data_IF_098009553722
#
_entry.id   IF_098009553722
#
_cell.length_a   1.000
_cell.length_b   1.000
_cell.length_c   1.000
_cell.angle_alpha   90.00
_cell.angle_beta   90.00
_cell.angle_gamma   90.00
#
_symmetry.space_group_name_H-M   'P 1'
#
loop_
_entity.id
_entity.type
_entity.pdbx_description
1 polymer ?
#
# COMPACT_ATOMS: atom_id res chain seq x y z
N UNK A 1 -24.23 15.05 -64.85
CA UNK A 1 -25.21 13.32 -65.34
C UNK A 1 -24.93 12.83 -63.89
N UNK A 2 -25.52 12.01 -63.02
CA UNK A 2 -26.91 12.09 -62.78
C UNK A 2 -27.30 11.29 -61.46
N UNK A 3 -27.65 12.32 -60.40
CA UNK A 3 -28.05 11.94 -58.66
C UNK A 3 -28.79 10.18 -59.12
N UNK A 4 -28.72 9.55 -57.40
CA UNK A 4 -29.29 8.73 -57.14
C UNK A 4 -29.19 8.77 -56.03
N UNK A 5 -30.66 9.61 -55.30
CA UNK A 5 -30.73 9.92 -53.98
C UNK A 5 -31.58 8.61 -53.60
N UNK A 6 -31.49 7.93 -52.44
CA UNK A 6 -32.43 7.00 -52.53
C UNK A 6 -33.40 7.68 -51.02
N UNK A 7 -34.67 7.70 -50.53
CA UNK A 7 -34.88 8.35 -49.75
C UNK A 7 -35.58 7.17 -48.70
N UNK A 8 -35.73 7.89 -47.65
CA UNK A 8 -36.38 7.41 -46.30
C UNK A 8 -36.96 6.02 -46.45
N UNK A 9 -37.00 5.57 -45.08
CA UNK A 9 -38.10 5.04 -44.12
C UNK A 9 -37.94 4.45 -42.93
N UNK A 10 -37.65 5.59 -41.49
CA UNK A 10 -38.96 6.21 -40.91
C UNK A 10 -39.69 5.17 -40.42
N UNK A 11 -39.41 4.40 -39.14
CA UNK A 11 -39.87 3.41 -38.17
C UNK A 11 -39.60 4.27 -36.66
N UNK A 12 -40.31 5.31 -36.44
CA UNK A 12 -40.46 5.67 -34.89
C UNK A 12 -41.17 5.50 -34.00
N UNK A 13 -40.78 4.99 -33.37
CA UNK A 13 -41.67 3.72 -32.31
C UNK A 13 -41.63 4.90 -31.26
N UNK A 14 -43.00 5.49 -31.21
CA UNK A 14 -43.59 6.53 -30.25
C UNK A 14 -44.13 5.59 -29.43
N UNK A 15 -43.90 5.23 -28.10
CA UNK A 15 -44.73 4.57 -26.62
C UNK A 15 -44.95 5.95 -26.70
N UNK A 16 -46.92 5.82 -26.42
CA UNK A 16 -47.76 6.85 -26.25
C UNK A 16 -47.82 5.81 -24.81
N UNK A 17 -47.42 6.33 -23.71
CA UNK A 17 -47.87 6.34 -22.00
C UNK A 17 -48.86 7.37 -21.76
N UNK A 18 -50.11 6.92 -20.98
CA UNK A 18 -50.92 7.49 -20.62
C UNK A 18 -50.95 8.87 -19.70
N UNK A 19 -51.50 9.80 -20.39
CA UNK A 19 -51.64 11.43 -19.10
C UNK A 19 -52.94 10.99 -18.68
N UNK A 20 -53.24 10.43 -17.06
CA UNK A 20 -54.07 10.15 -16.50
C UNK A 20 -53.75 10.59 -14.78
N UNK A 21 -54.00 11.70 -14.06
CA UNK A 21 -54.47 11.99 -13.28
C UNK A 21 -53.54 12.73 -12.27
N UNK A 22 -53.62 13.91 -11.69
CA UNK A 22 -52.65 14.51 -11.06
C UNK A 22 -52.70 13.75 -9.52
N UNK A 23 -51.38 14.20 -9.19
CA UNK A 23 -51.07 14.60 -7.32
C UNK A 23 -49.87 14.89 -7.14
N UNK A 24 -49.39 16.11 -7.54
CA UNK A 24 -48.33 17.15 -7.23
C UNK A 24 -47.92 16.70 -5.49
N UNK A 25 -46.94 15.41 -5.43
CA UNK A 25 -46.53 15.37 -3.80
C UNK A 25 -45.10 16.36 -4.53
N UNK A 26 -45.84 17.71 -3.47
CA UNK A 26 -44.56 19.01 -3.23
C UNK A 26 -43.75 17.53 -2.59
N UNK A 27 -42.34 16.95 -3.03
CA UNK A 27 -41.47 16.81 -2.38
C UNK A 27 -41.00 17.92 -1.43
N UNK A 28 -41.04 17.36 -0.24
CA UNK A 28 -40.22 18.12 0.80
C UNK A 28 -38.95 17.81 0.72
N UNK A 29 -37.89 19.01 0.04
CA UNK A 29 -36.68 19.11 -0.32
C UNK A 29 -36.04 18.43 0.72
N UNK A 30 -35.32 17.40 0.81
CA UNK A 30 -34.33 17.03 2.11
C UNK A 30 -33.73 18.37 2.11
N UNK A 31 -33.57 18.66 3.39
CA UNK A 31 -32.22 19.59 3.65
C UNK A 31 -30.96 19.07 3.03
N UNK A 32 -30.35 19.80 2.48
CA UNK A 32 -28.97 19.74 1.67
C UNK A 32 -28.40 19.08 3.02
N UNK A 33 -27.68 17.89 2.80
CA UNK A 33 -26.81 17.66 3.60
C UNK A 33 -25.62 18.60 4.42
N UNK A 34 -26.25 18.85 5.13
CA UNK A 34 -25.48 19.59 6.25
C UNK A 34 -23.70 19.11 6.37
N UNK A 35 -23.06 20.71 5.47
CA UNK A 35 -21.83 20.42 5.75
C UNK A 35 -21.15 20.69 6.80
N UNK A 36 -21.60 19.30 7.70
CA UNK A 36 -21.06 19.13 9.22
C UNK A 36 -19.36 18.77 8.76
N UNK A 37 -18.54 19.03 9.55
CA UNK A 37 -17.24 19.00 9.73
C UNK A 37 -17.38 17.42 9.62
N UNK A 38 -16.87 16.41 8.58
CA UNK A 38 -16.44 15.00 9.34
C UNK A 38 -16.07 14.73 10.51
N UNK A 39 -15.96 13.51 11.04
CA UNK A 39 -16.01 13.10 12.28
C UNK A 39 -14.78 12.97 12.56
N UNK A 40 -14.20 13.80 13.27
CA UNK A 40 -12.68 14.35 14.15
C UNK A 40 -12.23 12.90 14.53
N UNK A 41 -11.07 12.56 14.25
CA UNK A 41 -10.54 11.12 14.49
C UNK A 41 -9.31 11.81 15.94
N UNK A 42 -10.05 11.10 16.74
CA UNK A 42 -9.05 11.26 17.91
C UNK A 42 -8.34 10.33 18.27
N UNK A 43 -6.48 10.47 17.91
CA UNK A 43 -5.87 9.59 18.65
C UNK A 43 -5.58 9.49 19.85
N UNK A 44 -5.41 8.47 20.83
CA UNK A 44 -4.95 7.97 22.74
C UNK A 44 -3.29 8.28 22.37
N UNK A 45 -2.56 9.18 22.75
CA UNK A 45 -1.44 9.72 22.98
C UNK A 45 -0.79 8.10 23.62
N UNK A 46 -1.49 7.32 24.91
CA UNK A 46 -0.80 6.21 24.93
C UNK A 46 -0.61 5.11 23.69
N UNK A 47 -1.63 5.01 22.72
CA UNK A 47 -1.55 4.42 21.78
C UNK A 47 -0.48 4.26 20.79
N UNK A 48 0.12 5.18 20.53
CA UNK A 48 1.32 6.24 19.72
C UNK A 48 2.22 5.17 20.27
N UNK A 49 2.70 4.73 21.71
CA UNK A 49 3.69 3.19 21.76
C UNK A 49 3.50 2.33 21.07
N UNK A 50 2.35 1.84 20.29
CA UNK A 50 2.10 0.28 19.38
C UNK A 50 2.87 0.78 18.08
N UNK A 51 2.10 2.24 17.66
CA UNK A 51 2.24 3.18 15.74
C UNK A 51 2.89 2.97 15.29
N UNK A 52 4.27 3.79 16.46
CA UNK A 52 5.53 3.73 15.65
C UNK A 52 6.45 2.98 16.50
N UNK A 53 7.76 2.86 15.28
CA UNK A 53 8.65 2.26 15.40
C UNK A 53 9.39 2.25 16.50
N UNK A 54 10.22 1.84 17.16
CA UNK A 54 11.27 2.17 18.75
C UNK A 54 12.45 2.76 17.89
N UNK A 55 12.77 3.93 18.34
CA UNK A 55 13.81 4.61 17.77
C UNK A 55 14.64 4.38 18.87
N UNK A 56 16.32 4.10 19.09
CA UNK A 56 17.02 3.86 19.88
C UNK A 56 17.48 5.69 20.69
N UNK A 57 17.25 5.55 21.92
CA UNK A 57 17.75 6.70 22.38
C UNK A 57 19.26 6.95 22.84
N UNK A 58 19.88 8.32 22.73
CA UNK A 58 21.07 8.45 22.10
C UNK A 58 22.24 8.40 23.23
N UNK A 59 21.78 7.46 24.39
CA UNK A 59 22.63 7.04 25.20
C UNK A 59 23.04 5.59 24.71
N UNK A 60 22.20 4.84 23.66
CA UNK A 60 22.40 3.43 23.48
C UNK A 60 23.16 3.43 21.91
N UNK A 61 23.59 4.87 21.96
CA UNK A 61 24.52 4.82 20.93
C UNK A 61 26.23 3.65 21.07
N UNK A 62 26.34 3.29 20.24
CA UNK A 62 27.49 2.47 20.09
C UNK A 62 28.86 3.07 20.18
N UNK A 63 30.01 3.00 21.22
CA UNK A 63 30.74 3.55 21.56
C UNK A 63 31.58 2.54 21.30
N UNK A 64 32.52 2.52 19.98
CA UNK A 64 33.93 1.52 19.58
C UNK A 64 34.90 1.29 20.52
N UNK A 65 35.43 0.76 20.79
CA UNK A 65 36.37 0.34 21.99
C UNK A 65 36.48 0.47 23.37
N UNK A 66 35.08 0.20 23.77
CA UNK A 66 35.16 0.34 25.38
C UNK A 66 33.53 -0.47 25.61
N UNK A 67 33.45 -1.06 26.33
CA UNK A 67 32.26 -2.37 26.78
C UNK A 67 31.25 -1.77 27.69
N UNK A 68 30.35 -2.18 28.15
CA UNK A 68 29.12 -1.99 29.26
C UNK A 68 29.50 -1.36 30.84
N UNK A 69 30.67 -1.49 30.87
CA UNK A 69 31.61 -1.56 32.07
C UNK A 69 32.52 -0.40 31.61
N UNK A 70 32.55 0.33 30.81
CA UNK A 70 33.46 1.35 30.17
C UNK A 70 35.05 0.31 30.66
N UNK A 71 35.38 -0.47 30.31
CA UNK A 71 36.79 -1.57 29.85
C UNK A 71 37.09 -1.29 28.55
N UNK A 72 37.97 -0.71 28.10
CA UNK A 72 38.53 -0.36 27.13
C UNK A 72 38.73 -2.24 25.73
N UNK A 73 37.99 -1.75 24.90
CA UNK A 73 37.80 -3.51 24.01
C UNK A 73 38.54 -2.95 22.86
N UNK A 74 39.62 -4.39 22.29
CA UNK A 74 40.12 -4.29 21.12
C UNK A 74 38.85 -4.48 20.14
N UNK A 75 38.39 -3.71 19.18
CA UNK A 75 37.61 -3.38 17.87
C UNK A 75 37.77 -5.14 17.36
N UNK A 76 37.04 -6.06 16.55
CA UNK A 76 36.89 -7.02 16.23
C UNK A 76 37.66 -6.97 14.79
N UNK A 77 37.55 -5.88 14.01
CA UNK A 77 37.41 -5.60 12.82
C UNK A 77 39.40 -5.28 12.86
N UNK A 78 39.99 -6.82 12.52
CA UNK A 78 41.22 -6.95 12.26
C UNK A 78 41.17 -7.15 10.71
N UNK A 79 41.47 -6.11 9.88
CA UNK A 79 41.04 -5.74 8.59
C UNK A 79 39.97 -5.87 8.06
N UNK A 80 39.72 -3.88 7.84
CA UNK A 80 38.52 -3.96 7.52
C UNK A 80 38.01 -4.39 6.27
N UNK A 81 37.17 -5.31 6.24
CA UNK A 81 36.57 -6.03 4.87
C UNK A 81 36.25 -5.26 4.04
N UNK A 82 35.44 -6.04 2.76
CA UNK A 82 35.27 -4.98 1.51
C UNK A 82 33.93 -4.49 2.12
N UNK A 83 34.27 -3.03 1.99
CA UNK A 83 32.95 -1.80 2.04
C UNK A 83 31.61 -2.16 0.71
N UNK A 84 30.96 -2.84 0.95
CA UNK A 84 29.82 -3.30 0.09
C UNK A 84 28.78 -2.16 0.13
N UNK A 85 28.74 -1.53 -0.76
CA UNK A 85 27.78 -0.03 -1.19
C UNK A 85 26.68 -0.87 -1.03
N UNK A 86 25.75 -0.80 0.27
CA UNK A 86 24.12 -1.40 -0.37
C UNK A 86 23.45 -0.11 -1.11
N UNK A 87 22.39 -1.33 -2.08
CA UNK A 87 21.98 0.10 -2.68
C UNK A 87 20.78 0.33 -2.22
N UNK A 88 20.02 1.23 -2.55
CA UNK A 88 18.94 2.05 -1.72
C UNK A 88 17.46 1.10 -2.13
N UNK A 89 17.85 0.75 -3.34
CA UNK A 89 16.30 -0.52 -3.92
C UNK A 89 16.92 -1.89 -4.04
N UNK A 90 16.17 -2.45 -3.33
CA UNK A 90 15.78 -4.10 -3.84
C UNK A 90 15.01 -4.25 -4.70
N UNK A 91 15.45 -5.50 -5.63
CA UNK A 91 14.17 -5.90 -6.49
C UNK A 91 14.26 -7.36 -6.28
N UNK A 92 12.90 -7.75 -5.96
CA UNK A 92 12.96 -9.39 -5.37
C UNK A 92 11.59 -10.00 -6.53
N UNK A 93 12.17 -10.75 -7.30
CA UNK A 93 11.09 -11.80 -8.12
C UNK A 93 10.58 -12.79 -6.87
N UNK A 94 9.35 -12.33 -6.93
CA UNK A 94 7.87 -13.76 -6.15
C UNK A 94 7.92 -14.17 -7.08
N UNK A 95 8.13 -15.46 -7.13
CA UNK A 95 7.82 -16.50 -7.64
C UNK A 95 6.88 -17.72 -6.86
N UNK A 96 6.08 -18.77 -7.49
CA UNK A 96 5.62 -19.78 -6.86
C UNK A 96 6.18 -21.10 -7.67
N UNK A 97 6.84 -22.09 -6.03
CA UNK A 97 7.24 -23.46 -6.84
C UNK A 97 5.27 -24.27 -7.24
N UNK A 98 5.44 -24.63 -8.44
CA UNK A 98 4.59 -25.82 -9.02
C UNK A 98 4.78 -26.98 -9.02
N UNK A 99 5.89 -27.34 -9.05
CA UNK A 99 6.53 -28.46 -8.93
C UNK A 99 6.08 -29.87 -8.39
N UNK A 100 5.11 -28.98 -7.13
CA UNK A 100 4.43 -30.48 -5.85
C UNK A 100 3.14 -30.13 -6.31
N UNK A 101 2.13 -29.56 -6.94
CA UNK A 101 1.09 -29.52 -7.78
C UNK A 101 1.13 -30.40 -8.83
N UNK A 102 1.73 -30.42 -9.48
CA UNK A 102 2.05 -31.39 -11.10
C UNK A 102 2.59 -32.86 -10.84
N UNK A 103 1.10 -33.55 -11.55
CA UNK A 103 1.58 -35.28 -11.87
C UNK A 103 2.66 -35.53 -11.88
N UNK A 104 3.38 -36.05 -11.24
CA UNK A 104 4.23 -37.28 -11.38
C UNK A 104 4.50 -37.91 -12.31
N UNK A 105 5.18 -37.78 -13.44
CA UNK A 105 5.23 -38.82 -14.40
C UNK A 105 6.53 -39.86 -14.38
N UNK A 106 6.43 -40.74 -14.00
CA UNK A 106 7.31 -42.39 -13.97
C UNK A 106 8.45 -42.49 -14.98
N UNK A 107 9.71 -42.13 -13.97
CA UNK A 107 11.04 -42.05 -15.21
C UNK A 107 10.85 -40.75 -16.08
N UNK A 108 10.09 -39.38 -15.29
CA UNK A 108 10.66 -38.54 -16.18
C UNK A 108 11.25 -37.29 -14.57
N UNK A 109 12.21 -36.57 -14.76
CA UNK A 109 12.78 -35.53 -13.72
C UNK A 109 11.33 -34.27 -13.75
N UNK A 110 10.97 -33.96 -11.96
CA UNK A 110 10.65 -32.96 -12.17
C UNK A 110 11.25 -31.48 -12.68
N UNK A 111 10.25 -31.13 -13.54
CA UNK A 111 10.55 -29.88 -13.84
C UNK A 111 10.41 -28.88 -12.98
N UNK A 112 11.48 -27.78 -13.11
CA UNK A 112 11.76 -26.79 -12.31
C UNK A 112 10.26 -25.48 -12.62
N UNK A 113 9.22 -26.02 -12.48
CA UNK A 113 8.01 -25.46 -12.80
C UNK A 113 7.76 -24.22 -11.91
N UNK A 114 8.92 -23.29 -12.21
CA UNK A 114 8.04 -21.96 -11.17
C UNK A 114 7.61 -21.15 -11.84
N UNK A 115 6.12 -20.05 -11.02
CA UNK A 115 5.50 -19.21 -11.67
C UNK A 115 5.80 -17.84 -11.27
N UNK A 116 6.17 -16.73 -12.16
CA UNK A 116 6.12 -15.36 -11.50
C UNK A 116 4.85 -15.35 -11.16
N UNK A 117 5.01 -14.55 -10.20
CA UNK A 117 3.71 -13.78 -9.58
C UNK A 117 3.83 -11.75 -9.23
N UNK A 118 5.08 -11.81 -9.40
CA UNK A 118 5.13 -10.02 -9.65
C UNK A 118 6.85 -9.75 -8.62
N UNK A 119 7.28 -8.32 -8.40
CA UNK A 119 7.78 -7.91 -7.84
C UNK A 119 7.67 -7.58 -6.56
N UNK A 120 8.59 -7.68 -5.31
CA UNK A 120 9.11 -6.91 -4.39
C UNK A 120 9.77 -6.05 -4.45
N UNK A 121 9.53 -4.15 -4.21
CA UNK A 121 10.64 -3.21 -4.43
C UNK A 121 10.72 -3.29 -2.90
N UNK A 122 11.78 -3.28 -2.23
CA UNK A 122 12.59 -2.43 -0.80
C UNK A 122 13.08 -1.50 -1.33
N UNK A 123 12.57 -0.32 -0.67
CA UNK A 123 13.17 0.75 -0.95
C UNK A 123 13.09 1.88 0.39
N UNK A 124 13.97 2.00 1.47
CA UNK A 124 14.20 2.28 2.66
C UNK A 124 13.57 1.20 3.56
N UNK A 125 12.63 2.28 4.15
CA UNK A 125 11.84 1.16 5.21
C UNK A 125 10.19 1.22 4.54
N UNK A 126 9.77 0.86 3.06
CA UNK A 126 9.20 0.62 2.53
C UNK A 126 9.25 -0.31 1.79
N UNK A 127 7.95 -1.45 1.42
CA UNK A 127 7.79 -2.53 0.44
C UNK A 127 6.77 -2.48 -0.47
N UNK A 128 6.83 -2.47 -1.76
CA UNK A 128 5.82 -2.63 -2.44
C UNK A 128 5.80 -3.57 -3.36
N UNK A 129 4.52 -4.53 -3.73
CA UNK A 129 4.63 -5.53 -4.48
C UNK A 129 3.87 -4.65 -5.74
N UNK A 130 4.33 -5.07 -7.26
CA UNK A 130 4.23 -4.53 -8.43
C UNK A 130 3.69 -2.77 -8.15
N UNK A 131 4.62 -1.77 -7.48
CA UNK A 131 4.87 -0.83 -7.30
C UNK A 131 3.51 -0.39 -6.36
N UNK A 132 2.57 -0.97 -5.75
CA UNK A 132 1.73 -1.04 -4.69
C UNK A 132 2.05 -1.31 -3.13
N UNK A 133 2.39 -0.30 -2.62
CA UNK A 133 2.62 -0.05 -1.03
C UNK A 133 1.94 -1.55 -0.54
N UNK A 134 2.42 -2.12 0.19
CA UNK A 134 2.22 -3.27 1.16
C UNK A 134 1.70 -2.64 2.32
N UNK A 135 2.23 -2.07 2.81
CA UNK A 135 1.54 -1.13 4.39
C UNK A 135 0.36 -0.68 4.13
N UNK A 136 -0.19 -0.35 5.04
CA UNK A 136 -1.86 0.33 4.95
C UNK A 136 -1.64 1.60 4.77
N UNK A 137 -2.01 2.11 4.24
CA UNK A 137 -1.65 4.23 4.30
C UNK A 137 -2.11 4.25 5.83
N UNK A 138 -3.34 4.30 5.74
CA UNK A 138 -4.03 4.44 7.38
C UNK A 138 -2.71 4.58 8.51
N UNK A 139 -1.95 3.32 8.13
CA UNK A 139 -1.19 3.03 9.47
C UNK A 139 -0.52 3.99 9.39
N UNK A 140 -0.07 4.51 8.06
CA UNK A 140 1.30 5.13 7.90
C UNK A 140 0.86 6.47 7.93
N UNK A 141 -0.03 6.84 7.88
CA UNK A 141 -0.52 8.19 8.34
C UNK A 141 -0.38 7.91 9.81
N UNK A 142 -1.11 7.67 10.97
CA UNK A 142 -1.49 7.31 12.12
C UNK A 142 -0.10 7.23 13.11
N UNK A 143 1.09 6.61 12.45
CA UNK A 143 2.43 7.01 12.57
C UNK A 143 3.05 8.16 12.13
N UNK A 144 2.54 8.56 11.09
CA UNK A 144 3.00 10.00 11.40
C UNK A 144 2.57 11.40 12.16
N UNK A 145 0.82 10.72 12.69
CA UNK A 145 0.90 11.90 13.66
C UNK A 145 1.54 11.35 15.00
N UNK A 146 1.34 10.02 15.08
CA UNK A 146 2.21 9.65 16.31
C UNK A 146 3.32 10.25 16.70
N UNK A 147 4.23 10.42 15.65
CA UNK A 147 5.67 11.01 15.57
C UNK A 147 5.67 12.70 15.97
N UNK A 148 4.52 13.04 15.59
CA UNK A 148 4.67 14.94 15.77
C UNK A 148 4.06 14.71 17.42
N UNK A 149 3.27 14.05 17.83
CA UNK A 149 2.75 13.93 19.17
C UNK A 149 3.85 13.84 20.22
N UNK A 150 5.00 12.80 19.63
CA UNK A 150 6.59 12.34 20.24
C UNK A 150 7.44 13.94 20.56
N UNK A 151 7.34 14.75 19.16
CA UNK A 151 8.17 15.69 19.75
C UNK A 151 8.18 16.80 20.47
N UNK A 152 6.80 16.67 20.59
CA UNK A 152 6.25 18.16 21.67
C UNK A 152 5.68 17.52 23.11
N UNK A 153 6.31 16.71 23.40
CA UNK A 153 6.41 15.64 25.06
C UNK A 153 7.44 15.77 25.48
N UNK A 154 8.85 16.49 25.07
CA UNK A 154 10.22 16.64 25.59
C UNK A 154 10.26 17.74 26.05
#
# INVERSE_FOLDING_TARGET
MRRIAVFMSGLLVLTAVDAAWGQGTAQKANPPPSAGKGPTIAVDPAACQWAVRHEPAPDVAYQPGVDVNGDPVVPADLEGGPRLQVPQRIDIPLTARLASTLPQVAGVARPRADAYLGVLTVEGDQVLFNGQPLTDPAEEELAALCRQQGVSGQ
#
